data_IF_341762374495
#
_entry.id   IF_341762374495
#
_cell.length_a   1.000
_cell.length_b   1.000
_cell.length_c   1.000
_cell.angle_alpha   90.00
_cell.angle_beta   90.00
_cell.angle_gamma   90.00
#
_symmetry.space_group_name_H-M   'P 1'
#
loop_
_entity.id
_entity.type
_entity.pdbx_description
1 polymer ?
#
# COMPACT_ATOMS: atom_id res chain seq x y z
N UNK A 1 7.77 3.90 8.76
CA UNK A 1 6.20 4.00 7.92
C UNK A 1 5.20 4.97 9.29
N UNK A 2 4.91 5.32 9.80
CA UNK A 2 4.00 5.64 10.53
C UNK A 2 2.75 5.58 10.13
N UNK A 3 1.72 4.37 10.92
CA UNK A 3 1.05 4.01 10.97
C UNK A 3 -0.36 4.93 12.10
N UNK A 4 -1.04 5.45 11.68
CA UNK A 4 -1.81 5.95 12.52
C UNK A 4 -3.23 5.33 12.05
N UNK A 5 -4.24 4.77 13.30
CA UNK A 5 -5.03 3.81 13.17
C UNK A 5 -6.71 4.72 12.43
N UNK A 6 -6.66 5.14 11.95
CA UNK A 6 -8.51 5.67 11.78
C UNK A 6 -9.60 4.44 11.34
N UNK A 7 -10.03 3.88 12.11
CA UNK A 7 -11.10 2.64 11.38
C UNK A 7 -12.01 2.76 10.64
N UNK A 8 -12.29 3.01 9.49
CA UNK A 8 -13.40 3.32 8.91
C UNK A 8 -13.98 1.69 8.54
N UNK A 9 -15.59 1.53 8.72
CA UNK A 9 -16.53 0.30 8.54
C UNK A 9 -16.96 0.01 7.75
N UNK A 10 -16.34 -0.68 6.79
CA UNK A 10 -16.61 -1.55 6.28
C UNK A 10 -16.21 -2.98 4.91
N UNK A 11 -15.87 -3.81 5.20
CA UNK A 11 -15.86 -4.74 4.05
C UNK A 11 -13.95 -4.87 3.79
N UNK A 12 -13.23 -3.44 3.45
CA UNK A 12 -11.50 -3.31 3.64
C UNK A 12 -11.40 -2.07 4.59
N UNK A 13 -10.50 -2.40 5.74
CA UNK A 13 -10.47 -1.79 6.90
C UNK A 13 -9.15 -0.93 5.94
N UNK A 14 -8.95 0.23 6.13
CA UNK A 14 -8.18 1.39 5.64
C UNK A 14 -7.38 2.34 6.83
N UNK A 15 -6.32 2.76 6.38
CA UNK A 15 -5.47 3.42 7.48
C UNK A 15 -5.00 4.76 6.75
N UNK A 16 -4.70 5.63 7.40
CA UNK A 16 -4.41 6.64 6.64
C UNK A 16 -2.32 6.81 7.36
N UNK A 17 -1.61 6.90 6.30
CA UNK A 17 0.07 6.59 6.34
C UNK A 17 0.84 7.42 5.99
N UNK A 18 1.77 7.83 6.81
CA UNK A 18 2.92 8.72 5.93
C UNK A 18 3.79 8.14 5.53
N UNK A 19 4.59 8.18 4.35
CA UNK A 19 5.94 7.35 4.09
C UNK A 19 6.74 8.70 3.29
N UNK A 20 8.10 9.20 3.80
CA UNK A 20 8.64 9.20 3.17
C UNK A 20 8.92 11.13 3.31
N UNK A 21 7.04 11.34 3.99
CA UNK A 21 6.95 12.63 4.04
C UNK A 21 5.56 13.17 2.92
N UNK A 22 5.05 12.29 2.40
CA UNK A 22 4.31 11.66 1.62
C UNK A 22 2.95 10.95 2.27
N UNK A 23 1.61 11.89 2.69
CA UNK A 23 0.45 11.17 3.43
C UNK A 23 -0.55 10.55 2.35
N UNK A 24 -0.37 8.88 2.85
CA UNK A 24 -1.01 8.41 1.92
C UNK A 24 -2.74 8.24 3.02
N UNK A 25 -4.27 9.02 2.32
CA UNK A 25 -5.30 9.03 3.34
C UNK A 25 -5.97 7.39 3.68
N UNK A 26 -6.02 6.89 2.38
CA UNK A 26 -6.16 5.64 2.69
C UNK A 26 -6.09 4.79 1.89
N UNK A 27 -4.67 3.76 2.52
CA UNK A 27 -4.08 2.68 2.56
C UNK A 27 -4.61 1.37 2.61
N UNK A 28 -4.80 0.67 2.26
CA UNK A 28 -5.26 -0.92 2.79
C UNK A 28 -4.87 -1.53 3.63
N UNK A 29 -5.43 -1.77 4.93
CA UNK A 29 -4.93 -2.35 5.36
C UNK A 29 -5.20 -3.96 5.44
N UNK A 30 -4.22 -4.98 4.83
CA UNK A 30 -4.43 -6.20 5.12
C UNK A 30 -3.23 -6.93 5.32
N UNK A 31 -3.66 -7.30 6.62
CA UNK A 31 -2.79 -7.57 8.02
C UNK A 31 -2.24 -9.38 7.68
N UNK A 32 -2.61 -10.03 6.72
CA UNK A 32 -2.76 -11.41 5.61
C UNK A 32 -1.63 -11.17 4.88
N UNK A 33 -1.39 -10.03 4.29
CA UNK A 33 -0.23 -10.08 3.21
C UNK A 33 1.15 -10.08 3.47
N UNK A 34 1.62 -10.59 3.17
CA UNK A 34 3.20 -10.67 3.28
C UNK A 34 4.24 -9.71 2.29
N UNK A 35 3.71 -8.77 1.89
CA UNK A 35 3.66 -7.84 0.59
C UNK A 35 3.25 -7.07 0.88
N UNK A 36 3.27 -5.39 0.68
CA UNK A 36 2.64 -4.23 0.18
C UNK A 36 2.99 -3.70 -1.21
N UNK A 37 2.20 -3.58 -1.16
CA UNK A 37 1.85 -2.21 -2.51
C UNK A 37 1.61 -1.26 -2.03
N UNK A 38 2.04 -0.30 -3.51
CA UNK A 38 2.32 0.96 -3.25
C UNK A 38 2.25 1.35 -4.97
N UNK A 39 1.29 2.41 -4.66
CA UNK A 39 1.15 2.94 -5.91
C UNK A 39 2.02 3.61 -6.94
N UNK A 40 2.37 3.19 -7.95
CA UNK A 40 2.94 4.10 -8.68
C UNK A 40 3.36 5.54 -8.99
N UNK A 41 2.04 6.00 -8.48
CA UNK A 41 1.67 7.53 -8.13
C UNK A 41 2.44 8.50 -7.58
N UNK A 42 2.40 7.13 -5.93
CA UNK A 42 3.23 7.98 -4.54
C UNK A 42 4.29 7.61 -5.15
N UNK A 43 4.81 6.51 -5.60
CA UNK A 43 6.26 6.59 -5.56
C UNK A 43 6.97 7.63 -6.04
N UNK A 44 6.15 7.66 -7.61
CA UNK A 44 7.10 8.97 -8.18
C UNK A 44 6.92 10.41 -7.24
N UNK A 45 5.88 10.39 -6.25
CA UNK A 45 5.77 12.01 -5.42
C UNK A 45 7.01 12.07 -4.52
N UNK A 46 7.17 10.32 -4.16
CA UNK A 46 8.54 9.86 -2.97
C UNK A 46 9.91 10.36 -4.08
N UNK A 47 9.78 10.70 -5.07
CA UNK A 47 11.28 10.43 -5.71
C UNK A 47 11.91 9.33 -5.46
N UNK A 48 12.06 8.25 -5.25
CA UNK A 48 12.81 7.27 -5.00
C UNK A 48 13.64 6.21 -5.34
N UNK A 49 13.78 7.70 -7.14
CA UNK A 49 14.84 7.46 -8.06
C UNK A 49 14.36 6.80 -9.37
N UNK A 50 15.23 5.53 -10.05
CA UNK A 50 14.47 4.51 -11.06
C UNK A 50 13.97 3.34 -10.80
N UNK A 51 13.32 2.96 -10.90
CA UNK A 51 12.75 1.64 -10.77
C UNK A 51 13.25 0.44 -11.31
N UNK A 52 14.11 -0.81 -10.95
CA UNK A 52 14.51 -1.64 -12.01
C UNK A 52 13.35 -2.29 -12.42
N UNK A 53 13.18 -2.56 -13.95
CA UNK A 53 12.09 -3.70 -13.60
C UNK A 53 12.24 -5.10 -13.05
N UNK A 54 11.82 -5.45 -12.57
CA UNK A 54 11.38 -7.28 -12.11
C UNK A 54 10.72 -7.83 -12.29
N UNK A 55 10.57 -9.09 -13.15
CA UNK A 55 9.29 -9.85 -13.27
C UNK A 55 8.70 -10.60 -11.84
N UNK A 56 7.40 -10.16 -11.92
CA UNK A 56 7.23 -10.80 -10.35
C UNK A 56 5.63 -11.39 -11.36
N UNK A 57 5.18 -12.97 -10.37
CA UNK A 57 4.10 -13.56 -10.72
C UNK A 57 3.60 -13.51 -9.78
N UNK A 58 2.16 -13.07 -10.18
CA UNK A 58 1.19 -12.72 -8.87
C UNK A 58 0.22 -14.22 -8.87
N UNK A 59 0.00 -14.77 -7.95
CA UNK A 59 -1.24 -15.96 -8.19
C UNK A 59 -2.38 -15.23 -6.85
N UNK A 60 -3.28 -14.51 -7.64
CA UNK A 60 -4.48 -14.51 -7.11
C UNK A 60 -5.46 -15.82 -6.32
N UNK A 61 -5.50 -15.35 -5.06
CA UNK A 61 -6.62 -17.22 -4.60
C UNK A 61 -7.76 -16.43 -4.92
N UNK A 62 -8.26 -17.14 -6.02
CA UNK A 62 -9.99 -17.11 -6.44
C UNK A 62 -10.71 -16.96 -4.86
N UNK A 63 -11.37 -16.00 -4.90
CA UNK A 63 -12.79 -15.91 -3.93
C UNK A 63 -13.46 -16.58 -4.22
N UNK A 64 -14.17 -18.03 -3.26
CA UNK A 64 -15.21 -18.83 -3.29
C UNK A 64 -16.39 -18.65 -2.71
#
# INVERSE_FOLDING_TARGET
>A
MQVSNQIQRSGCPTISVNIGGTQVEKALLDLGASVNLLPYSVYKELGLGELKPTSITLSLADRQ
#
